data_IF_225790034640
#
_entry.id   IF_225790034640
#
_cell.length_a   1.000
_cell.length_b   1.000
_cell.length_c   1.000
_cell.angle_alpha   90.00
_cell.angle_beta   90.00
_cell.angle_gamma   90.00
#
_symmetry.space_group_name_H-M   'P 1'
#
loop_
_entity.id
_entity.type
_entity.pdbx_description
1 polymer ?
#
# COMPACT_ATOMS: atom_id res chain seq x y z
N UNK A 1 0.76 2.52 15.93
CA UNK A 1 2.01 2.46 15.76
C UNK A 1 2.58 1.62 14.44
N UNK A 2 2.80 1.70 13.48
CA UNK A 2 2.75 1.43 12.66
C UNK A 2 3.89 0.03 12.54
N UNK A 3 3.23 -1.19 12.01
CA UNK A 3 4.72 -2.07 12.39
C UNK A 3 5.97 -1.62 11.13
N UNK A 4 7.25 -2.23 12.03
CA UNK A 4 8.76 -1.94 11.53
C UNK A 4 9.17 -3.14 11.22
N UNK A 5 9.49 -2.98 10.05
CA UNK A 5 9.84 -3.97 9.06
C UNK A 5 10.66 -5.63 9.67
N UNK A 6 11.62 -4.93 10.62
CA UNK A 6 11.93 -5.76 11.35
C UNK A 6 11.13 -7.01 12.21
N UNK A 7 9.66 -6.22 12.75
CA UNK A 7 8.63 -7.03 13.27
C UNK A 7 8.00 -8.19 12.52
N UNK A 8 7.85 -7.77 11.15
CA UNK A 8 7.31 -8.55 10.03
C UNK A 8 8.62 -9.49 9.91
N UNK A 9 9.56 -9.71 9.68
CA UNK A 9 10.60 -10.42 10.11
C UNK A 9 10.36 -11.43 10.86
N UNK A 10 10.45 -11.26 12.07
CA UNK A 10 10.73 -11.54 13.58
C UNK A 10 9.19 -12.31 13.98
N UNK A 11 8.44 -12.36 13.35
CA UNK A 11 7.07 -12.80 13.01
C UNK A 11 6.89 -13.72 12.11
N UNK A 12 7.21 -13.66 11.08
CA UNK A 12 6.94 -14.43 9.75
C UNK A 12 8.14 -15.86 9.90
N UNK A 13 9.12 -15.39 11.09
CA UNK A 13 10.26 -16.46 10.74
C UNK A 13 9.78 -17.90 11.74
N UNK A 14 10.13 -19.19 11.11
CA UNK A 14 9.49 -20.35 11.33
C UNK A 14 8.26 -20.51 10.83
N UNK A 15 7.48 -19.76 10.90
CA UNK A 15 5.88 -19.71 10.33
C UNK A 15 6.18 -20.00 8.16
N UNK A 16 6.58 -18.60 7.94
CA UNK A 16 6.82 -18.35 6.71
C UNK A 16 7.88 -18.13 6.32
N UNK A 17 8.30 -18.74 4.35
CA UNK A 17 9.09 -18.14 3.89
C UNK A 17 8.77 -16.52 3.29
N UNK A 18 9.32 -15.33 3.54
CA UNK A 18 9.09 -14.32 2.68
C UNK A 18 9.77 -14.60 1.07
N UNK A 19 8.64 -14.62 0.32
CA UNK A 19 9.33 -15.07 -1.12
C UNK A 19 9.18 -13.28 -1.78
N UNK A 20 8.82 -12.60 -1.04
CA UNK A 20 8.84 -10.98 -1.61
C UNK A 20 8.28 -10.02 -1.10
N UNK A 21 9.34 -8.93 -1.15
CA UNK A 21 8.80 -7.57 -0.15
C UNK A 21 8.90 -6.09 -1.18
N UNK A 22 7.97 -5.82 -2.10
CA UNK A 22 7.96 -4.92 -2.53
C UNK A 22 7.20 -3.19 -2.40
N UNK A 23 7.86 -2.44 -2.66
CA UNK A 23 7.60 -1.43 -1.73
C UNK A 23 6.87 -0.74 -2.90
N UNK A 24 6.10 0.27 -2.57
CA UNK A 24 5.18 0.78 -3.22
C UNK A 24 4.65 2.43 -2.64
N UNK A 25 5.73 2.69 -1.54
CA UNK A 25 5.21 4.05 -0.67
C UNK A 25 5.16 4.70 -1.47
N UNK A 26 6.03 5.01 -2.62
CA UNK A 26 6.18 6.04 -3.65
C UNK A 26 4.66 6.81 -4.19
N UNK A 27 4.35 5.19 -4.12
CA UNK A 27 2.80 5.67 -5.20
C UNK A 27 1.51 5.75 -4.56
N UNK A 28 1.82 5.87 -2.94
CA UNK A 28 1.04 6.47 -1.50
C UNK A 28 0.56 8.16 -1.64
N UNK A 29 1.72 8.45 -2.05
CA UNK A 29 1.24 10.42 -2.16
C UNK A 29 0.59 10.34 -3.43
N UNK A 30 0.44 10.24 -4.51
CA UNK A 30 -0.50 10.50 -5.61
C UNK A 30 -1.55 9.87 -5.24
N UNK A 31 -2.28 8.80 -4.81
CA UNK A 31 -3.35 7.89 -3.92
C UNK A 31 -3.93 9.17 -3.10
N UNK A 32 -3.11 9.59 -2.40
CA UNK A 32 -3.54 10.26 -1.13
C UNK A 32 -3.96 11.49 -1.62
N UNK A 33 -3.34 12.29 -2.68
CA UNK A 33 -3.53 13.23 -3.34
C UNK A 33 -4.88 13.15 -3.98
N UNK A 34 -4.94 11.73 -4.82
CA UNK A 34 -6.25 11.82 -5.63
C UNK A 34 -7.57 11.89 -4.71
N UNK A 35 -7.16 11.22 -3.10
CA UNK A 35 -8.68 11.30 -2.39
C UNK A 35 -8.80 12.63 -1.84
N UNK A 36 -8.03 13.37 -1.45
CA UNK A 36 -8.08 14.56 -1.17
C UNK A 36 -8.85 15.31 -2.10
N UNK A 37 -8.75 15.53 -3.68
CA UNK A 37 -9.19 15.96 -4.90
C UNK A 37 -11.04 15.60 -4.96
N UNK A 38 -10.72 14.22 -4.96
CA UNK A 38 -11.97 13.72 -5.06
C UNK A 38 -13.01 13.92 -3.84
N UNK A 39 -12.55 13.90 -2.60
CA UNK A 39 -13.26 14.82 -1.24
C UNK A 39 -13.86 16.00 -1.62
N UNK A 40 -13.01 16.71 -1.73
CA UNK A 40 -13.02 18.40 -2.07
C UNK A 40 -14.15 18.66 -2.89
N UNK A 41 -14.01 17.86 -4.44
CA UNK A 41 -14.77 18.33 -5.43
C UNK A 41 -16.24 17.49 -4.66
N UNK A 42 -16.04 16.70 -3.85
CA UNK A 42 -17.60 16.26 -3.64
C UNK A 42 -18.21 16.81 -2.25
N UNK A 43 -17.28 17.60 -1.45
CA UNK A 43 -17.32 18.58 -0.57
C UNK A 43 -19.35 18.96 -0.54
N UNK A 44 -19.31 19.83 -1.47
CA UNK A 44 -20.77 20.78 -1.73
C UNK A 44 -22.16 19.57 -1.71
N UNK A 45 -21.76 18.18 -1.55
CA UNK A 45 -22.36 17.25 -1.52
C UNK A 45 -22.91 16.84 0.00
N UNK A 46 -21.89 16.46 0.75
CA UNK A 46 -21.16 15.80 2.11
C UNK A 46 -21.31 17.12 2.69
N UNK A 47 -21.59 18.61 2.48
CA UNK A 47 -21.27 19.28 3.48
C UNK A 47 -23.00 19.65 4.29
N UNK A 48 -23.73 19.02 4.42
CA UNK A 48 -24.99 18.69 4.82
C UNK A 48 -25.20 17.67 5.52
N UNK A 49 -24.29 16.73 5.85
CA UNK A 49 -24.10 15.37 7.04
C UNK A 49 -23.07 15.83 7.72
N UNK A 50 -21.78 16.30 7.20
CA UNK A 50 -20.70 16.60 7.93
C UNK A 50 -20.24 18.20 8.36
N UNK A 51 -19.85 18.34 9.35
CA UNK A 51 -19.42 19.58 9.86
C UNK A 51 -17.87 20.00 9.02
N UNK A 52 -17.91 21.40 9.12
CA UNK A 52 -16.59 22.62 8.77
C UNK A 52 -15.06 21.67 9.47
N UNK A 53 -15.51 21.38 10.82
CA UNK A 53 -14.60 20.89 11.33
C UNK A 53 -13.84 19.55 11.10
N UNK A 54 -14.95 18.82 10.47
CA UNK A 54 -14.91 17.40 9.66
C UNK A 54 -14.21 18.03 8.91
N UNK A 55 -14.32 18.31 7.93
CA UNK A 55 -13.53 18.94 6.10
C UNK A 55 -12.15 19.43 6.89
N UNK A 56 -11.86 19.98 7.48
CA UNK A 56 -10.65 20.71 7.98
C UNK A 56 -9.37 19.26 8.60
N UNK A 57 -10.44 18.72 9.20
CA UNK A 57 -9.72 17.46 10.26
C UNK A 57 -9.36 16.46 8.86
N UNK A 58 -9.96 16.33 8.06
CA UNK A 58 -9.95 15.40 7.02
C UNK A 58 -8.91 15.54 6.11
N UNK A 59 -9.31 16.99 5.38
CA UNK A 59 -8.38 17.96 4.57
C UNK A 59 -6.43 17.44 5.37
N UNK A 60 -6.49 18.15 6.86
CA UNK A 60 -5.28 17.68 7.20
C UNK A 60 -4.94 16.48 7.64
N UNK A 61 -5.77 15.15 7.64
CA UNK A 61 -5.31 14.20 7.65
C UNK A 61 -4.80 13.30 6.24
N UNK A 62 -5.49 13.74 5.34
CA UNK A 62 -4.94 13.28 4.05
C UNK A 62 -3.85 13.85 3.40
N UNK A 63 -3.70 15.44 3.84
CA UNK A 63 -2.13 16.03 3.04
C UNK A 63 -1.18 15.68 3.90
N UNK A 64 -1.37 15.47 5.50
CA UNK A 64 -0.29 15.28 6.09
C UNK A 64 0.43 13.63 5.64
N UNK A 65 -0.52 13.06 5.47
CA UNK A 65 -0.19 11.65 5.91
C UNK A 65 0.75 11.87 3.54
N UNK A 66 -0.25 12.37 2.89
CA UNK A 66 0.30 12.17 1.59
C UNK A 66 2.19 12.98 1.48
N UNK A 67 2.10 13.92 2.69
CA UNK A 67 3.22 14.69 2.91
C UNK A 67 4.28 13.58 3.58
N UNK A 68 3.79 12.70 4.69
CA UNK A 68 4.87 11.60 5.37
C UNK A 68 5.26 10.53 4.22
N UNK A 69 4.34 10.11 3.30
CA UNK A 69 4.56 9.10 2.14
C UNK A 69 5.86 9.67 1.29
N UNK A 70 5.85 11.39 0.86
CA UNK A 70 6.42 11.52 -0.33
C UNK A 70 7.86 12.10 0.63
N UNK A 71 7.90 12.10 1.96
CA UNK A 71 9.48 12.66 2.75
C UNK A 71 9.77 10.82 2.62
N UNK A 72 9.53 9.79 2.49
CA UNK A 72 9.45 8.40 3.04
C UNK A 72 9.89 8.25 4.27
N UNK A 73 8.93 8.94 5.29
CA UNK A 73 8.57 8.37 6.63
C UNK A 73 7.44 7.74 6.73
N UNK A 74 7.12 7.25 5.86
CA UNK A 74 6.17 6.26 5.95
C UNK A 74 6.37 5.42 4.95
N UNK A 75 6.34 4.01 4.54
CA UNK A 75 6.59 2.96 4.00
C UNK A 75 4.98 2.01 3.64
N UNK A 76 4.87 1.73 2.23
CA UNK A 76 3.97 0.79 1.90
C UNK A 76 4.70 -0.44 1.23
N UNK A 77 4.53 -1.54 1.89
CA UNK A 77 4.41 -3.01 1.70
C UNK A 77 3.62 -4.03 1.22
N UNK A 78 3.81 -4.50 -0.43
CA UNK A 78 3.20 -5.83 -0.46
C UNK A 78 4.14 -6.72 -0.19
N UNK A 79 4.09 -7.44 0.58
CA UNK A 79 4.88 -8.75 1.14
C UNK A 79 3.96 -10.22 0.81
N UNK A 80 5.00 -11.08 0.07
CA UNK A 80 4.59 -12.25 -0.02
C UNK A 80 5.44 -13.55 0.21
N UNK A 81 4.37 -14.28 0.96
CA UNK A 81 4.30 -15.69 2.38
C UNK A 81 4.26 -16.86 1.62
N UNK A 82 4.93 -17.51 1.63
CA UNK A 82 4.59 -19.21 1.57
C UNK A 82 4.57 -19.92 2.92
N UNK A 83 3.76 -20.79 2.91
CA UNK A 83 3.81 -21.98 3.96
C UNK A 83 4.67 -22.75 3.34
N UNK A 84 6.02 -23.06 3.68
CA UNK A 84 6.89 -24.42 3.65
C UNK A 84 8.04 -23.84 2.59
N UNK A 85 8.00 -22.17 2.10
CA UNK A 85 8.60 -22.53 0.97
C UNK A 85 7.83 -22.87 -0.59
N UNK A 86 8.00 -21.70 -1.59
CA UNK A 86 7.72 -21.86 -3.25
C UNK A 86 8.91 -23.16 -3.79
N UNK A 87 9.00 -24.38 -4.00
CA UNK A 87 10.10 -24.77 -4.66
C UNK A 87 10.36 -23.92 -6.31
N UNK A 88 11.51 -23.64 -6.40
CA UNK A 88 12.11 -22.96 -7.98
C UNK A 88 11.80 -21.28 -7.21
N UNK A 89 11.22 -21.18 -6.22
CA UNK A 89 10.92 -19.85 -5.65
C UNK A 89 9.70 -18.90 -6.34
N UNK A 90 9.56 -17.78 -5.74
CA UNK A 90 8.14 -17.01 -6.16
C UNK A 90 9.03 -15.80 -7.25
N UNK A 91 8.21 -15.77 -8.41
CA UNK A 91 8.67 -14.41 -9.42
C UNK A 91 6.89 -13.47 -9.44
N UNK A 92 7.48 -12.49 -9.11
CA UNK A 92 6.83 -11.38 -9.03
C UNK A 92 6.17 -10.97 -10.54
N UNK A 93 5.18 -10.60 -11.22
CA UNK A 93 4.91 -10.62 -12.64
C UNK A 93 5.44 -9.05 -12.90
N UNK A 94 6.33 -8.81 -12.17
CA UNK A 94 7.35 -6.90 -12.75
C UNK A 94 8.42 -7.66 -13.19
N UNK A 95 8.85 -8.91 -13.14
CA UNK A 95 10.34 -9.47 -13.50
C UNK A 95 9.80 -10.19 -14.68
N UNK A 96 8.19 -10.04 -14.76
CA UNK A 96 8.19 -10.85 -16.52
C UNK A 96 8.01 -9.60 -17.42
N UNK A 97 8.71 -10.21 -18.98
CA UNK A 97 8.41 -9.54 -20.11
C UNK A 97 7.02 -8.82 -20.11
N UNK A 98 7.28 -7.86 -20.57
CA UNK A 98 5.10 -7.62 -21.27
C UNK A 98 4.89 -8.33 -22.18
N UNK A 99 3.79 -8.98 -21.62
CA UNK A 99 3.08 -9.42 -22.51
C UNK A 99 3.11 -11.32 -21.99
N UNK A 100 3.54 -11.58 -20.87
CA UNK A 100 3.67 -12.79 -20.95
C UNK A 100 3.10 -13.06 -19.19
N UNK A 101 1.52 -12.74 -19.50
CA UNK A 101 1.13 -13.39 -18.06
C UNK A 101 0.49 -14.70 -17.58
N UNK A 102 1.12 -14.96 -16.47
CA UNK A 102 0.69 -16.77 -16.27
C UNK A 102 -0.56 -17.05 -16.55
N UNK A 103 -1.17 -17.22 -17.42
CA UNK A 103 -2.70 -17.96 -17.50
C UNK A 103 -2.29 -19.14 -18.28
N UNK A 104 -1.66 -20.20 -18.03
CA UNK A 104 -0.96 -21.36 -18.56
C UNK A 104 -0.70 -22.84 -17.64
N UNK A 105 -0.41 -22.49 -17.04
CA UNK A 105 0.65 -23.62 -15.71
C UNK A 105 -0.29 -24.35 -14.52
N UNK A 106 -1.31 -24.27 -14.68
CA UNK A 106 -2.33 -24.78 -13.01
C UNK A 106 -3.55 -25.77 -14.23
N UNK A 107 -3.14 -26.88 -14.52
CA UNK A 107 -3.95 -27.86 -14.71
C UNK A 107 -2.54 -29.19 -14.56
#
# INVERSE_FOLDING_TARGET
MLPLSRGIVNNCNGLFTIEDWHNIGADYDPTLMAWYRNFNDAWPELKNRYSDRFKRMFDYYLLTCAGSFRARDNQLWQVVLSAGGIEGGYRADRWLPRGQSPETDQV
#
